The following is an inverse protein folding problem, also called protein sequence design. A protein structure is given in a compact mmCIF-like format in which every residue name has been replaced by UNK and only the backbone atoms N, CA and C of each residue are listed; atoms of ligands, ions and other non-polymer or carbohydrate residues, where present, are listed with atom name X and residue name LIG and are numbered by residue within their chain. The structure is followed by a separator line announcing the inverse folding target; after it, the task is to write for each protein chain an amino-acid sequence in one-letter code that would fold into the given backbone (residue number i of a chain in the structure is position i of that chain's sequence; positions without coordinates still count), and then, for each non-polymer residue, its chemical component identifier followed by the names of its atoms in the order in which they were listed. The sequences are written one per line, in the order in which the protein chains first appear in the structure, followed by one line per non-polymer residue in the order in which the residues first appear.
data_IF_379101224196
#
_entry.id   IF_379101224196
#
_cell.length_a   1.000
_cell.length_b   1.000
_cell.length_c   1.000
_cell.angle_alpha   90.00
_cell.angle_beta   90.00
_cell.angle_gamma   90.00
#
_symmetry.space_group_name_H-M   'P 1'
#
loop_
_entity.id
_entity.type
_entity.pdbx_description
1 polymer ?
2 non-polymer ?
3 water ?
#
# COMPACT_ATOMS: atom_id res chain seq x y z
N UNK A 4 -23.26 -20.92 -10.92
CA UNK A 4 -21.90 -20.87 -10.32
C UNK A 4 -20.91 -21.83 -10.97
N UNK A 5 -19.78 -21.31 -11.50
CA UNK A 5 -18.76 -22.19 -12.05
C UNK A 5 -18.28 -23.29 -11.08
N UNK A 6 -18.03 -24.48 -11.62
CA UNK A 6 -17.53 -25.63 -10.87
C UNK A 6 -16.18 -25.32 -10.16
N UNK A 7 -15.43 -24.39 -10.73
CA UNK A 7 -14.11 -24.02 -10.21
C UNK A 7 -14.19 -22.95 -9.11
N UNK A 8 -15.41 -22.51 -8.77
CA UNK A 8 -15.62 -21.35 -7.92
C UNK A 8 -16.63 -21.60 -6.80
N UNK A 9 -16.70 -20.64 -5.88
CA UNK A 9 -17.78 -20.54 -4.91
C UNK A 9 -18.47 -19.19 -5.07
N UNK A 10 -19.79 -19.18 -4.99
CA UNK A 10 -20.59 -17.99 -5.22
C UNK A 10 -21.49 -17.73 -4.03
N UNK A 11 -21.56 -16.49 -3.60
CA UNK A 11 -22.54 -16.07 -2.60
C UNK A 11 -23.05 -14.70 -2.98
N UNK A 12 -24.36 -14.60 -3.24
CA UNK A 12 -25.03 -13.31 -3.56
C UNK A 12 -24.18 -12.25 -4.33
N UNK A 13 -23.80 -12.64 -5.54
CA UNK A 13 -23.04 -11.82 -6.53
C UNK A 13 -21.51 -11.78 -6.33
N UNK A 14 -21.00 -12.38 -5.25
CA UNK A 14 -19.55 -12.51 -5.03
C UNK A 14 -19.07 -13.91 -5.48
N UNK A 15 -18.07 -13.93 -6.37
CA UNK A 15 -17.61 -15.14 -7.01
C UNK A 15 -16.11 -15.28 -6.74
N UNK A 16 -15.73 -16.35 -6.04
CA UNK A 16 -14.32 -16.62 -5.67
C UNK A 16 -13.80 -17.84 -6.41
N UNK A 17 -12.67 -17.67 -7.10
CA UNK A 17 -12.01 -18.76 -7.84
C UNK A 17 -10.51 -18.70 -7.55
N UNK A 18 -10.20 -18.49 -6.28
CA UNK A 18 -8.84 -18.28 -5.79
C UNK A 18 -8.07 -19.57 -5.67
N UNK A 19 -6.79 -19.54 -6.07
CA UNK A 19 -5.87 -20.67 -5.87
C UNK A 19 -6.38 -21.98 -6.47
N UNK A 20 -6.87 -21.89 -7.70
CA UNK A 20 -7.46 -23.03 -8.42
C UNK A 20 -6.68 -23.46 -9.66
N UNK A 21 -5.49 -22.93 -9.86
CA UNK A 21 -4.66 -23.32 -10.99
C UNK A 21 -5.21 -22.96 -12.36
N UNK A 22 -5.97 -21.87 -12.44
CA UNK A 22 -6.64 -21.48 -13.68
C UNK A 22 -5.70 -20.70 -14.60
N UNK A 23 -5.84 -20.89 -15.91
CA UNK A 23 -5.21 -19.96 -16.88
C UNK A 23 -6.19 -19.29 -17.80
N UNK A 24 -7.45 -19.70 -17.73
CA UNK A 24 -8.52 -19.03 -18.47
C UNK A 24 -9.70 -18.87 -17.53
N UNK A 25 -10.55 -17.90 -17.82
CA UNK A 25 -11.73 -17.70 -17.01
C UNK A 25 -12.55 -18.99 -16.95
N UNK A 26 -13.10 -19.33 -15.77
CA UNK A 26 -14.12 -20.36 -15.70
C UNK A 26 -15.35 -19.98 -16.51
N UNK A 27 -15.94 -20.97 -17.15
CA UNK A 27 -17.21 -20.77 -17.85
C UNK A 27 -18.34 -20.74 -16.82
N UNK A 28 -19.37 -19.92 -17.08
CA UNK A 28 -20.55 -19.90 -16.25
C UNK A 28 -20.56 -18.89 -15.13
N UNK A 29 -19.81 -17.80 -15.31
CA UNK A 29 -19.85 -16.69 -14.35
C UNK A 29 -21.27 -16.09 -14.43
N UNK A 30 -21.93 -15.91 -13.27
CA UNK A 30 -23.28 -15.33 -13.38
C UNK A 30 -23.27 -13.90 -13.91
N UNK A 31 -24.31 -13.54 -14.66
CA UNK A 31 -24.34 -12.25 -15.35
C UNK A 31 -24.37 -11.08 -14.39
N UNK A 32 -24.81 -11.34 -13.15
CA UNK A 32 -24.96 -10.28 -12.16
C UNK A 32 -23.78 -10.15 -11.18
N UNK A 33 -22.62 -10.75 -11.53
CA UNK A 33 -21.42 -10.71 -10.64
C UNK A 33 -20.95 -9.28 -10.34
N UNK A 34 -20.62 -9.02 -9.08
CA UNK A 34 -20.18 -7.72 -8.60
C UNK A 34 -18.72 -7.73 -8.16
N UNK A 35 -18.29 -8.84 -7.57
CA UNK A 35 -16.91 -9.01 -7.12
C UNK A 35 -16.40 -10.34 -7.65
N UNK A 36 -15.24 -10.31 -8.29
CA UNK A 36 -14.66 -11.50 -8.91
C UNK A 36 -13.23 -11.69 -8.43
N UNK A 37 -12.98 -12.78 -7.70
CA UNK A 37 -11.66 -13.09 -7.14
C UNK A 37 -11.01 -14.21 -7.94
N UNK A 38 -9.94 -13.84 -8.66
CA UNK A 38 -9.12 -14.74 -9.49
C UNK A 38 -7.68 -14.78 -9.00
N UNK A 39 -7.47 -14.44 -7.74
CA UNK A 39 -6.15 -14.39 -7.15
C UNK A 39 -5.52 -15.78 -7.04
N UNK A 40 -4.20 -15.86 -7.20
CA UNK A 40 -3.45 -17.09 -6.94
C UNK A 40 -3.66 -18.16 -8.01
N UNK A 41 -3.72 -17.74 -9.27
CA UNK A 41 -3.90 -18.64 -10.40
C UNK A 41 -2.71 -18.40 -11.37
N UNK A 42 -2.86 -18.81 -12.63
CA UNK A 42 -1.79 -18.67 -13.62
C UNK A 42 -2.27 -17.93 -14.88
N UNK A 43 -3.10 -16.91 -14.69
CA UNK A 43 -3.49 -16.02 -15.79
C UNK A 43 -2.28 -15.25 -16.30
N UNK A 44 -2.22 -15.15 -17.63
CA UNK A 44 -1.14 -14.47 -18.31
C UNK A 44 -1.59 -13.11 -18.89
N UNK A 45 -2.90 -12.86 -18.88
CA UNK A 45 -3.50 -11.63 -19.46
C UNK A 45 -4.72 -11.31 -18.63
N UNK A 46 -5.20 -10.07 -18.72
CA UNK A 46 -6.56 -9.74 -18.23
C UNK A 46 -7.56 -10.20 -19.32
N UNK A 47 -8.45 -11.17 -19.01
CA UNK A 47 -9.39 -11.66 -20.04
C UNK A 47 -10.29 -10.58 -20.63
N UNK A 48 -10.38 -10.46 -21.95
CA UNK A 48 -11.19 -9.37 -22.55
C UNK A 48 -12.67 -9.59 -22.30
N UNK A 49 -13.07 -10.84 -22.10
CA UNK A 49 -14.45 -11.18 -21.84
C UNK A 49 -14.99 -10.73 -20.48
N UNK A 50 -14.13 -10.28 -19.58
CA UNK A 50 -14.59 -9.65 -18.35
C UNK A 50 -15.52 -8.46 -18.59
N UNK A 51 -15.41 -7.81 -19.75
CA UNK A 51 -16.20 -6.64 -20.02
C UNK A 51 -17.67 -6.96 -20.38
N UNK A 52 -18.02 -8.24 -20.48
CA UNK A 52 -19.43 -8.65 -20.61
C UNK A 52 -20.25 -8.50 -19.32
N UNK A 53 -19.57 -8.37 -18.19
CA UNK A 53 -20.21 -8.42 -16.87
C UNK A 53 -20.37 -6.98 -16.36
N UNK A 54 -21.54 -6.43 -16.64
CA UNK A 54 -21.76 -5.00 -16.53
C UNK A 54 -21.98 -4.52 -15.11
N UNK A 55 -22.08 -5.45 -14.16
CA UNK A 55 -22.22 -5.08 -12.76
C UNK A 55 -20.95 -5.27 -11.94
N UNK A 56 -19.88 -5.65 -12.62
CA UNK A 56 -18.61 -5.99 -11.98
C UNK A 56 -17.84 -4.72 -11.52
N UNK A 57 -17.69 -4.54 -10.19
CA UNK A 57 -17.05 -3.35 -9.62
C UNK A 57 -15.73 -3.67 -8.92
N UNK A 58 -15.45 -4.94 -8.66
CA UNK A 58 -14.15 -5.37 -8.10
C UNK A 58 -13.59 -6.58 -8.83
N UNK A 59 -12.36 -6.46 -9.31
CA UNK A 59 -11.61 -7.58 -9.88
C UNK A 59 -10.33 -7.72 -9.09
N UNK A 60 -10.10 -8.92 -8.53
CA UNK A 60 -8.83 -9.27 -7.89
C UNK A 60 -8.07 -10.32 -8.72
N UNK A 61 -6.95 -9.88 -9.32
CA UNK A 61 -6.06 -10.73 -10.11
C UNK A 61 -4.65 -10.81 -9.46
N UNK A 62 -4.60 -10.59 -8.14
CA UNK A 62 -3.35 -10.72 -7.35
C UNK A 62 -2.70 -12.06 -7.61
N UNK A 63 -1.37 -12.10 -7.66
CA UNK A 63 -0.64 -13.37 -7.65
C UNK A 63 -0.99 -14.23 -8.86
N UNK A 64 -0.83 -13.64 -10.03
CA UNK A 64 -0.98 -14.36 -11.29
C UNK A 64 0.31 -14.13 -12.08
N UNK A 65 0.31 -14.43 -13.38
CA UNK A 65 1.51 -14.31 -14.21
C UNK A 65 1.33 -13.30 -15.31
N UNK A 66 0.59 -12.24 -15.01
CA UNK A 66 0.30 -11.22 -16.01
C UNK A 66 1.56 -10.39 -16.32
N UNK A 67 2.02 -10.49 -17.57
CA UNK A 67 3.23 -9.83 -17.98
C UNK A 67 2.93 -8.58 -18.78
N UNK A 68 1.69 -8.45 -19.24
CA UNK A 68 1.35 -7.40 -20.17
C UNK A 68 -0.10 -6.96 -20.02
N UNK A 69 -0.33 -5.66 -20.22
CA UNK A 69 -1.66 -5.10 -20.38
C UNK A 69 -1.75 -4.55 -21.79
N UNK A 70 -2.95 -4.48 -22.34
CA UNK A 70 -3.18 -3.81 -23.64
C UNK A 70 -3.89 -2.48 -23.44
N UNK A 71 -3.84 -1.58 -24.43
CA UNK A 71 -4.66 -0.36 -24.35
C UNK A 71 -6.14 -0.80 -24.25
N UNK A 72 -6.39 -2.04 -24.64
CA UNK A 72 -7.73 -2.60 -24.74
C UNK A 72 -8.18 -3.32 -23.45
N UNK A 73 -7.26 -3.63 -22.54
CA UNK A 73 -7.55 -4.43 -21.33
C UNK A 73 -8.88 -4.16 -20.60
N UNK A 74 -9.24 -2.90 -20.42
CA UNK A 74 -10.40 -2.58 -19.58
C UNK A 74 -11.49 -1.83 -20.30
N UNK A 75 -11.60 -2.07 -21.61
CA UNK A 75 -12.64 -1.50 -22.45
C UNK A 75 -14.02 -1.88 -21.93
N UNK A 76 -14.94 -0.91 -21.92
CA UNK A 76 -16.35 -1.06 -21.54
C UNK A 76 -16.68 -1.14 -20.02
N UNK A 77 -15.65 -1.19 -19.18
CA UNK A 77 -15.79 -1.52 -17.77
C UNK A 77 -15.84 -0.24 -16.91
N UNK A 78 -16.75 0.67 -17.28
CA UNK A 78 -16.87 2.03 -16.70
C UNK A 78 -17.26 2.11 -15.22
N UNK A 79 -17.97 1.08 -14.76
CA UNK A 79 -18.47 0.99 -13.39
C UNK A 79 -17.43 0.51 -12.36
N UNK A 80 -16.25 0.11 -12.81
CA UNK A 80 -15.26 -0.53 -11.95
C UNK A 80 -14.85 0.44 -10.81
N UNK A 81 -14.82 -0.08 -9.58
CA UNK A 81 -14.38 0.67 -8.40
C UNK A 81 -12.98 0.22 -7.89
N UNK A 82 -12.69 -1.09 -8.00
CA UNK A 82 -11.42 -1.67 -7.47
C UNK A 82 -10.75 -2.60 -8.48
N UNK A 83 -9.45 -2.40 -8.70
CA UNK A 83 -8.71 -3.22 -9.63
C UNK A 83 -7.38 -3.54 -8.97
N UNK A 84 -7.21 -4.81 -8.64
CA UNK A 84 -6.08 -5.33 -7.86
C UNK A 84 -5.24 -6.22 -8.77
N UNK A 85 -4.05 -5.72 -9.10
CA UNK A 85 -3.11 -6.40 -9.99
C UNK A 85 -1.81 -6.69 -9.26
N UNK A 86 -1.87 -6.78 -7.92
CA UNK A 86 -0.69 -6.99 -7.10
C UNK A 86 0.00 -8.32 -7.47
N UNK A 87 1.32 -8.36 -7.38
CA UNK A 87 2.10 -9.61 -7.46
C UNK A 87 1.90 -10.35 -8.80
N UNK A 88 2.17 -9.62 -9.89
CA UNK A 88 2.11 -10.17 -11.24
C UNK A 88 3.47 -9.92 -11.89
N UNK A 89 3.57 -9.89 -13.21
CA UNK A 89 4.85 -9.72 -13.89
C UNK A 89 4.92 -8.47 -14.79
N UNK A 90 4.20 -7.41 -14.40
CA UNK A 90 4.04 -6.24 -15.27
C UNK A 90 5.33 -5.43 -15.34
N UNK A 91 5.69 -4.93 -16.52
CA UNK A 91 6.90 -4.07 -16.67
C UNK A 91 6.64 -2.57 -16.98
N UNK A 92 5.48 -2.31 -17.58
CA UNK A 92 5.10 -0.96 -17.97
C UNK A 92 3.61 -0.91 -18.31
N UNK A 93 2.97 0.21 -17.94
CA UNK A 93 1.58 0.44 -18.19
C UNK A 93 1.47 1.14 -19.55
N UNK A 94 0.80 0.53 -20.55
CA UNK A 94 0.51 1.33 -21.76
C UNK A 94 -0.35 2.58 -21.47
N UNK A 95 -0.13 3.68 -22.21
CA UNK A 95 -0.68 4.94 -21.76
C UNK A 95 -2.22 5.07 -21.71
N UNK A 96 -2.94 4.27 -22.49
CA UNK A 96 -4.39 4.32 -22.47
C UNK A 96 -5.01 3.09 -21.84
N UNK A 97 -4.22 2.29 -21.14
CA UNK A 97 -4.73 1.03 -20.58
C UNK A 97 -5.85 1.24 -19.57
N UNK A 98 -5.81 2.36 -18.82
CA UNK A 98 -6.87 2.67 -17.84
C UNK A 98 -7.89 3.69 -18.27
N UNK A 99 -7.97 3.98 -19.58
CA UNK A 99 -8.97 4.92 -20.09
C UNK A 99 -10.38 4.44 -19.76
N UNK A 100 -11.26 5.38 -19.45
CA UNK A 100 -12.67 5.06 -19.22
C UNK A 100 -13.03 4.70 -17.79
N UNK A 101 -12.02 4.54 -16.93
CA UNK A 101 -12.22 4.02 -15.56
C UNK A 101 -12.46 5.21 -14.62
N UNK A 102 -13.51 5.97 -14.93
CA UNK A 102 -13.76 7.24 -14.24
C UNK A 102 -14.35 7.08 -12.84
N UNK A 103 -14.79 5.87 -12.49
CA UNK A 103 -15.27 5.58 -11.12
C UNK A 103 -14.24 4.87 -10.22
N UNK A 104 -13.07 4.49 -10.77
CA UNK A 104 -12.07 3.72 -10.05
C UNK A 104 -11.53 4.46 -8.82
N UNK A 105 -11.62 3.78 -7.67
CA UNK A 105 -11.23 4.33 -6.36
C UNK A 105 -9.88 3.79 -5.90
N UNK A 106 -9.65 2.51 -6.21
CA UNK A 106 -8.47 1.81 -5.76
C UNK A 106 -7.83 1.07 -6.92
N UNK A 107 -6.52 1.28 -7.10
CA UNK A 107 -5.73 0.57 -8.10
C UNK A 107 -4.48 0.09 -7.38
N UNK A 108 -4.26 -1.22 -7.38
CA UNK A 108 -3.00 -1.79 -6.88
C UNK A 108 -2.17 -2.40 -7.99
N UNK A 109 -0.96 -1.86 -8.13
CA UNK A 109 0.09 -2.38 -9.02
C UNK A 109 1.29 -2.83 -8.19
N UNK A 110 1.07 -2.99 -6.88
CA UNK A 110 2.12 -3.37 -5.94
C UNK A 110 2.77 -4.70 -6.29
N UNK A 111 4.08 -4.80 -6.15
CA UNK A 111 4.75 -6.09 -6.31
C UNK A 111 4.80 -6.62 -7.75
N UNK A 112 5.20 -5.75 -8.69
CA UNK A 112 5.43 -6.13 -10.09
C UNK A 112 6.86 -5.78 -10.47
N UNK A 113 7.09 -5.61 -11.77
CA UNK A 113 8.40 -5.27 -12.30
C UNK A 113 8.35 -3.93 -13.07
N UNK A 114 7.49 -3.03 -12.61
CA UNK A 114 7.22 -1.77 -13.33
C UNK A 114 8.39 -0.78 -13.16
N UNK A 115 9.02 -0.38 -14.26
CA UNK A 115 10.04 0.67 -14.25
C UNK A 115 9.55 1.99 -14.86
N UNK A 116 8.53 1.93 -15.71
CA UNK A 116 8.02 3.08 -16.48
C UNK A 116 6.50 3.11 -16.44
N UNK A 117 5.92 4.25 -16.05
CA UNK A 117 4.48 4.50 -16.20
C UNK A 117 4.39 5.79 -17.05
N UNK A 118 3.88 5.69 -18.29
CA UNK A 118 3.95 6.83 -19.21
C UNK A 118 2.96 7.92 -18.84
N UNK A 119 3.33 9.15 -19.11
CA UNK A 119 2.48 10.30 -18.85
C UNK A 119 1.12 10.11 -19.48
N UNK A 120 0.08 10.42 -18.72
CA UNK A 120 -1.31 10.23 -19.17
C UNK A 120 -1.97 8.91 -18.81
N UNK A 121 -1.21 7.97 -18.22
CA UNK A 121 -1.75 6.66 -17.83
C UNK A 121 -2.88 6.81 -16.82
N UNK A 122 -2.82 7.88 -16.01
CA UNK A 122 -3.85 8.14 -15.03
C UNK A 122 -4.82 9.24 -15.43
N UNK A 123 -4.84 9.61 -16.71
CA UNK A 123 -5.69 10.71 -17.18
C UNK A 123 -7.17 10.61 -16.77
N UNK A 124 -7.76 9.43 -16.93
CA UNK A 124 -9.18 9.26 -16.67
C UNK A 124 -9.51 8.81 -15.23
N UNK A 125 -8.47 8.56 -14.44
CA UNK A 125 -8.61 8.07 -13.07
C UNK A 125 -8.88 9.22 -12.10
N UNK A 126 -9.92 9.99 -12.38
CA UNK A 126 -10.23 11.19 -11.60
C UNK A 126 -10.93 10.92 -10.25
N UNK A 127 -11.39 9.69 -10.02
CA UNK A 127 -11.91 9.27 -8.73
C UNK A 127 -10.89 8.53 -7.87
N UNK A 128 -9.68 8.28 -8.39
CA UNK A 128 -8.69 7.40 -7.74
C UNK A 128 -8.21 8.06 -6.45
N UNK A 129 -8.43 7.38 -5.32
CA UNK A 129 -8.10 7.94 -4.00
C UNK A 129 -7.01 7.13 -3.27
N UNK A 130 -6.73 5.92 -3.75
CA UNK A 130 -5.64 5.08 -3.20
C UNK A 130 -4.90 4.34 -4.30
N UNK A 131 -3.63 4.64 -4.48
CA UNK A 131 -2.74 3.95 -5.38
C UNK A 131 -1.73 3.14 -4.56
N UNK A 132 -1.55 1.88 -4.96
CA UNK A 132 -0.41 1.10 -4.47
C UNK A 132 0.49 0.76 -5.65
N UNK A 133 1.74 1.20 -5.57
CA UNK A 133 2.72 0.98 -6.60
C UNK A 133 4.10 0.69 -5.97
N UNK A 134 4.10 0.24 -4.71
CA UNK A 134 5.34 -0.17 -4.08
C UNK A 134 5.84 -1.51 -4.59
N UNK A 135 7.06 -1.86 -4.18
CA UNK A 135 7.74 -3.08 -4.63
C UNK A 135 7.79 -3.13 -6.17
N UNK A 136 8.13 -1.98 -6.78
CA UNK A 136 8.43 -1.88 -8.21
C UNK A 136 9.74 -1.13 -8.41
N UNK A 137 10.54 -1.57 -9.40
CA UNK A 137 11.83 -0.91 -9.63
C UNK A 137 11.68 0.39 -10.45
N UNK A 138 11.04 1.38 -9.85
CA UNK A 138 10.62 2.59 -10.59
C UNK A 138 11.82 3.34 -11.10
N UNK A 139 11.83 3.73 -12.36
CA UNK A 139 12.95 4.48 -12.95
C UNK A 139 12.56 5.96 -12.99
N UNK A 140 13.10 6.70 -12.03
CA UNK A 140 12.64 8.04 -11.73
C UNK A 140 13.46 9.09 -12.48
N UNK A 141 13.32 9.08 -13.80
CA UNK A 141 13.87 10.11 -14.70
C UNK A 141 12.76 11.12 -15.08
N UNK A 142 12.97 11.91 -16.13
CA UNK A 142 11.96 12.94 -16.51
C UNK A 142 10.63 12.35 -16.96
N UNK A 143 10.66 11.11 -17.44
CA UNK A 143 9.44 10.46 -17.89
C UNK A 143 8.57 9.96 -16.72
N UNK A 144 9.07 10.11 -15.50
CA UNK A 144 8.30 9.79 -14.31
C UNK A 144 7.98 11.03 -13.45
N UNK A 145 8.41 12.20 -13.88
CA UNK A 145 8.17 13.41 -13.12
C UNK A 145 6.68 13.67 -12.92
N UNK A 146 5.84 13.34 -13.90
CA UNK A 146 4.40 13.53 -13.79
C UNK A 146 3.80 12.72 -12.64
N UNK A 147 4.34 11.53 -12.39
CA UNK A 147 3.82 10.64 -11.35
C UNK A 147 4.20 11.17 -9.97
N UNK A 148 5.40 11.71 -9.83
CA UNK A 148 5.77 12.40 -8.62
C UNK A 148 4.78 13.53 -8.33
N UNK A 149 4.50 14.35 -9.34
CA UNK A 149 3.55 15.44 -9.18
C UNK A 149 2.15 14.95 -8.84
N UNK A 150 1.71 13.86 -9.48
CA UNK A 150 0.39 13.24 -9.23
C UNK A 150 0.23 12.75 -7.80
N UNK A 151 1.24 12.07 -7.25
CA UNK A 151 1.12 11.57 -5.89
C UNK A 151 1.27 12.73 -4.89
N UNK A 152 1.93 13.82 -5.30
CA UNK A 152 2.08 15.02 -4.46
C UNK A 152 0.85 15.94 -4.44
N UNK A 153 -0.06 15.76 -5.39
CA UNK A 153 -1.18 16.68 -5.60
C UNK A 153 -2.26 16.52 -4.55
N UNK A 154 -2.39 15.28 -4.05
CA UNK A 154 -3.38 14.89 -3.06
C UNK A 154 -2.79 13.72 -2.27
N UNK A 155 -3.36 13.43 -1.11
CA UNK A 155 -2.95 12.21 -0.37
C UNK A 155 -3.56 10.97 -1.08
N UNK A 156 -2.70 10.15 -1.68
CA UNK A 156 -3.06 9.00 -2.51
C UNK A 156 -2.26 7.72 -2.25
N UNK A 157 -1.02 7.88 -1.75
CA UNK A 157 -0.05 6.78 -1.61
C UNK A 157 0.63 6.90 -0.23
N UNK A 158 0.67 5.81 0.57
CA UNK A 158 1.20 5.87 1.93
C UNK A 158 2.72 5.71 2.14
N UNK A 159 3.57 6.15 1.21
CA UNK A 159 5.02 6.12 1.43
C UNK A 159 5.73 4.77 1.37
N UNK A 160 5.35 3.94 0.40
CA UNK A 160 6.00 2.66 0.12
C UNK A 160 6.74 2.69 -1.22
N UNK A 161 6.14 3.32 -2.22
CA UNK A 161 6.73 3.36 -3.56
C UNK A 161 8.12 4.00 -3.55
N UNK A 162 9.09 3.32 -4.15
CA UNK A 162 10.47 3.83 -4.18
C UNK A 162 11.13 3.75 -5.53
N UNK A 163 12.00 4.72 -5.81
CA UNK A 163 12.88 4.66 -6.99
C UNK A 163 13.99 3.61 -6.87
N UNK A 164 14.20 2.83 -7.93
CA UNK A 164 15.35 1.93 -8.01
C UNK A 164 16.57 2.67 -8.55
N UNK A 165 16.31 3.79 -9.25
CA UNK A 165 17.31 4.58 -9.93
C UNK A 165 16.60 5.65 -10.75
N UNK A 166 17.34 6.37 -11.63
CA UNK A 166 18.77 6.26 -11.86
C UNK A 166 19.63 6.91 -10.78
N UNK A 167 20.85 6.40 -10.65
CA UNK A 167 21.87 7.00 -9.79
C UNK A 167 21.46 7.25 -8.36
N UNK A 168 21.57 8.51 -7.94
CA UNK A 168 21.27 8.93 -6.58
C UNK A 168 19.79 8.81 -6.22
N UNK A 169 18.93 8.59 -7.22
CA UNK A 169 17.51 8.42 -6.97
C UNK A 169 17.20 7.06 -6.36
N UNK A 170 18.14 6.12 -6.44
CA UNK A 170 18.05 4.81 -5.78
C UNK A 170 17.61 4.92 -4.33
N UNK A 171 16.54 4.21 -3.99
CA UNK A 171 15.99 4.11 -2.63
C UNK A 171 15.19 5.33 -2.17
N UNK A 172 14.95 6.29 -3.07
CA UNK A 172 14.30 7.52 -2.68
C UNK A 172 12.82 7.30 -2.84
N UNK A 173 12.07 7.90 -1.91
CA UNK A 173 10.63 7.78 -1.94
C UNK A 173 10.00 8.59 -3.07
N UNK A 174 9.04 7.98 -3.78
CA UNK A 174 8.27 8.67 -4.79
C UNK A 174 7.47 9.83 -4.15
N UNK A 175 6.82 9.53 -3.02
CA UNK A 175 5.98 10.50 -2.30
C UNK A 175 6.60 11.85 -2.04
N UNK A 176 7.83 11.88 -1.51
CA UNK A 176 8.36 13.12 -0.93
C UNK A 176 9.62 13.63 -1.66
N UNK A 177 10.18 12.82 -2.56
CA UNK A 177 11.38 13.27 -3.28
C UNK A 177 10.97 14.39 -4.29
N UNK A 178 11.63 15.56 -4.24
CA UNK A 178 11.13 16.68 -5.07
C UNK A 178 11.09 16.36 -6.56
N UNK A 179 10.02 16.80 -7.23
CA UNK A 179 9.87 16.54 -8.67
C UNK A 179 11.00 17.09 -9.52
N UNK A 180 11.64 18.16 -9.04
CA UNK A 180 12.78 18.78 -9.73
C UNK A 180 13.92 17.77 -9.91
N UNK A 181 13.94 16.72 -9.08
CA UNK A 181 15.01 15.71 -9.16
C UNK A 181 14.74 14.63 -10.21
N UNK A 182 13.53 14.62 -10.77
CA UNK A 182 13.16 13.63 -11.76
C UNK A 182 13.58 14.16 -13.12
N UNK A 183 14.81 13.85 -13.52
CA UNK A 183 15.41 14.48 -14.70
C UNK A 183 15.89 13.48 -15.76
N UNK A 184 16.00 13.99 -16.99
CA UNK A 184 16.73 13.34 -18.08
C UNK A 184 17.76 14.35 -18.60
N UNK B 4 24.55 20.04 10.96
CA UNK B 4 24.16 18.73 10.36
C UNK B 4 25.02 17.58 10.87
N UNK B 5 24.39 16.51 11.38
CA UNK B 5 25.20 15.35 11.79
C UNK B 5 26.12 14.83 10.68
N UNK B 6 27.29 14.32 11.07
CA UNK B 6 28.30 13.79 10.13
C UNK B 6 27.71 12.71 9.23
N UNK B 7 26.87 11.89 9.85
CA UNK B 7 26.27 10.72 9.22
C UNK B 7 25.13 11.04 8.24
N UNK B 8 24.74 12.31 8.16
CA UNK B 8 23.52 12.72 7.49
C UNK B 8 23.78 13.83 6.47
N UNK B 9 22.77 14.11 5.65
CA UNK B 9 22.72 15.33 4.87
C UNK B 9 21.48 16.13 5.31
N UNK B 10 21.60 17.46 5.30
CA UNK B 10 20.55 18.36 5.78
C UNK B 10 20.33 19.44 4.74
N UNK B 11 19.13 19.50 4.19
CA UNK B 11 18.81 20.46 3.15
C UNK B 11 17.35 20.80 3.27
N UNK B 12 17.07 22.06 3.57
CA UNK B 12 15.72 22.60 3.47
C UNK B 12 14.80 21.95 4.53
N UNK B 13 15.32 21.83 5.75
CA UNK B 13 14.63 21.16 6.90
C UNK B 13 14.43 19.64 6.72
N UNK B 14 15.04 19.07 5.68
CA UNK B 14 14.94 17.65 5.43
C UNK B 14 16.23 17.01 5.85
N UNK B 15 16.17 16.00 6.71
CA UNK B 15 17.40 15.39 7.21
C UNK B 15 17.42 13.93 6.80
N UNK B 16 18.46 13.54 6.06
CA UNK B 16 18.60 12.17 5.56
C UNK B 16 19.79 11.46 6.14
N UNK B 17 19.53 10.35 6.84
CA UNK B 17 20.60 9.49 7.34
C UNK B 17 20.33 8.02 6.95
N UNK B 18 19.99 7.83 5.68
CA UNK B 18 19.53 6.55 5.15
C UNK B 18 20.72 5.65 4.81
N UNK B 19 20.61 4.35 5.09
CA UNK B 19 21.61 3.35 4.70
C UNK B 19 23.03 3.63 5.20
N UNK B 20 23.13 4.00 6.47
CA UNK B 20 24.42 4.40 7.06
C UNK B 20 24.90 3.47 8.17
N UNK B 21 24.24 2.33 8.31
CA UNK B 21 24.60 1.36 9.33
C UNK B 21 24.41 1.85 10.76
N UNK B 22 23.33 2.60 10.99
CA UNK B 22 23.11 3.24 12.28
C UNK B 22 22.26 2.36 13.18
N UNK B 23 22.59 2.32 14.48
CA UNK B 23 21.67 1.78 15.49
C UNK B 23 21.41 2.77 16.62
N UNK B 24 22.04 3.94 16.53
CA UNK B 24 21.78 5.06 17.46
C UNK B 24 21.49 6.35 16.67
N UNK B 25 20.53 7.14 17.13
CA UNK B 25 20.23 8.42 16.50
C UNK B 25 21.46 9.35 16.48
N UNK B 26 21.83 9.87 15.30
CA UNK B 26 22.88 10.88 15.23
C UNK B 26 22.64 12.10 16.14
N UNK B 27 23.70 12.56 16.80
CA UNK B 27 23.61 13.74 17.65
C UNK B 27 23.61 15.02 16.82
N UNK B 28 22.92 16.03 17.32
CA UNK B 28 22.91 17.34 16.69
C UNK B 28 22.06 17.47 15.46
N UNK B 29 20.94 16.75 15.40
CA UNK B 29 19.95 16.97 14.34
C UNK B 29 19.33 18.37 14.52
N UNK B 30 19.20 19.13 13.42
CA UNK B 30 18.54 20.45 13.49
C UNK B 30 17.19 20.43 14.21
N UNK B 31 17.00 21.40 15.09
CA UNK B 31 15.76 21.55 15.86
C UNK B 31 14.52 21.75 14.99
N UNK B 32 14.73 22.29 13.78
CA UNK B 32 13.64 22.64 12.88
C UNK B 32 13.31 21.56 11.84
N UNK B 33 13.89 20.37 12.01
CA UNK B 33 13.70 19.27 11.05
C UNK B 33 12.21 19.00 10.86
N UNK B 34 11.78 18.86 9.62
CA UNK B 34 10.39 18.54 9.30
C UNK B 34 10.25 17.14 8.74
N UNK B 35 11.28 16.64 8.06
CA UNK B 35 11.26 15.29 7.49
C UNK B 35 12.53 14.56 7.89
N UNK B 36 12.40 13.42 8.55
CA UNK B 36 13.56 12.67 9.06
C UNK B 36 13.55 11.28 8.47
N UNK B 37 14.60 10.97 7.70
CA UNK B 37 14.71 9.71 6.95
C UNK B 37 15.76 8.83 7.60
N UNK B 38 15.30 7.79 8.28
CA UNK B 38 16.20 6.82 8.96
C UNK B 38 16.01 5.40 8.39
N UNK B 39 15.65 5.32 7.11
CA UNK B 39 15.47 4.04 6.42
C UNK B 39 16.80 3.28 6.19
N UNK B 40 16.73 1.95 6.22
CA UNK B 40 17.85 1.10 5.82
C UNK B 40 19.01 1.04 6.80
N UNK B 41 18.70 1.17 8.09
CA UNK B 41 19.69 1.16 9.14
C UNK B 41 19.44 -0.07 10.03
N UNK B 42 20.02 -0.11 11.24
CA UNK B 42 19.86 -1.28 12.10
C UNK B 42 19.27 -0.97 13.47
N UNK B 43 18.33 -0.02 13.51
CA UNK B 43 17.62 0.31 14.75
C UNK B 43 16.75 -0.88 15.14
N UNK B 44 16.77 -1.22 16.44
CA UNK B 44 15.90 -2.23 17.05
C UNK B 44 14.76 -1.62 17.88
N UNK B 45 14.87 -0.32 18.16
CA UNK B 45 13.87 0.46 18.88
C UNK B 45 13.69 1.85 18.22
N UNK B 46 12.53 2.47 18.42
CA UNK B 46 12.29 3.87 18.04
C UNK B 46 13.00 4.75 19.09
N UNK B 47 13.93 5.63 18.66
CA UNK B 47 14.61 6.50 19.62
C UNK B 47 13.63 7.35 20.45
N UNK B 48 13.90 7.46 21.74
CA UNK B 48 13.01 8.23 22.63
C UNK B 48 13.02 9.74 22.30
N UNK B 49 14.07 10.18 21.62
CA UNK B 49 14.26 11.58 21.30
C UNK B 49 13.40 12.10 20.18
N UNK B 50 12.86 11.23 19.31
CA UNK B 50 12.10 11.72 18.14
C UNK B 50 10.96 12.63 18.59
N UNK B 51 10.41 12.35 19.77
CA UNK B 51 9.41 13.18 20.43
C UNK B 51 9.86 14.64 20.67
N UNK B 52 11.16 14.89 20.69
CA UNK B 52 11.70 16.21 21.04
C UNK B 52 11.84 17.17 19.86
N UNK B 53 11.47 16.69 18.67
CA UNK B 53 11.58 17.48 17.45
C UNK B 53 10.18 17.97 17.11
N UNK B 54 9.86 19.17 17.55
CA UNK B 54 8.48 19.61 17.58
C UNK B 54 7.92 20.01 16.21
N UNK B 55 8.76 20.06 15.18
CA UNK B 55 8.30 20.42 13.84
C UNK B 55 8.25 19.24 12.89
N UNK B 56 8.50 18.05 13.40
CA UNK B 56 8.66 16.87 12.59
C UNK B 56 7.29 16.38 12.09
N UNK B 57 7.11 16.29 10.78
CA UNK B 57 5.84 15.84 10.18
C UNK B 57 5.97 14.52 9.42
N UNK B 58 7.18 14.08 9.10
CA UNK B 58 7.38 12.74 8.52
C UNK B 58 8.55 12.01 9.19
N UNK B 59 8.33 10.75 9.58
CA UNK B 59 9.39 9.87 10.05
C UNK B 59 9.46 8.66 9.12
N UNK B 60 10.65 8.35 8.58
CA UNK B 60 10.80 7.11 7.80
C UNK B 60 11.81 6.23 8.55
N UNK B 61 11.29 5.19 9.18
CA UNK B 61 12.10 4.15 9.79
C UNK B 61 12.00 2.80 9.05
N UNK B 62 11.66 2.84 7.75
CA UNK B 62 11.50 1.58 6.99
C UNK B 62 12.84 0.81 6.90
N UNK B 63 12.76 -0.51 6.77
CA UNK B 63 13.95 -1.34 6.55
C UNK B 63 14.97 -1.19 7.68
N UNK B 64 14.46 -1.36 8.90
CA UNK B 64 15.28 -1.44 10.09
C UNK B 64 15.00 -2.79 10.75
N UNK B 65 15.35 -2.93 12.04
CA UNK B 65 15.18 -4.18 12.79
C UNK B 65 14.31 -3.96 14.02
N UNK B 66 13.31 -3.10 13.92
CA UNK B 66 12.55 -2.68 15.09
C UNK B 66 11.59 -3.79 15.48
N UNK B 67 11.73 -4.30 16.71
CA UNK B 67 10.91 -5.43 17.17
C UNK B 67 9.83 -5.04 18.16
N UNK B 68 9.96 -3.88 18.79
CA UNK B 68 8.94 -3.44 19.74
C UNK B 68 8.66 -1.94 19.64
N UNK B 69 7.43 -1.57 19.97
CA UNK B 69 7.04 -0.17 20.15
C UNK B 69 6.71 0.02 21.63
N UNK B 70 6.73 1.26 22.10
CA UNK B 70 6.22 1.56 23.42
C UNK B 70 5.10 2.55 23.29
N UNK B 71 4.32 2.69 24.37
CA UNK B 71 3.30 3.74 24.40
C UNK B 71 3.88 5.16 24.47
N UNK B 72 5.20 5.30 24.60
CA UNK B 72 5.86 6.61 24.50
C UNK B 72 6.50 6.91 23.15
N UNK B 73 6.58 5.92 22.27
CA UNK B 73 7.32 6.05 21.00
C UNK B 73 6.95 7.30 20.17
N UNK B 74 5.69 7.62 20.09
CA UNK B 74 5.36 8.74 19.21
C UNK B 74 4.63 9.81 19.99
N UNK B 75 4.95 9.88 21.29
CA UNK B 75 4.28 10.76 22.23
C UNK B 75 4.61 12.21 21.92
N UNK B 76 3.64 13.07 22.16
CA UNK B 76 3.76 14.52 21.97
C UNK B 76 3.91 14.92 20.48
N UNK B 77 3.62 14.02 19.54
CA UNK B 77 3.77 14.32 18.08
C UNK B 77 2.44 14.66 17.39
N UNK B 78 1.73 15.65 17.95
CA UNK B 78 0.41 16.06 17.45
C UNK B 78 0.47 16.56 16.00
N UNK B 79 1.64 17.06 15.57
CA UNK B 79 1.89 17.55 14.21
C UNK B 79 2.25 16.48 13.14
N UNK B 80 2.46 15.23 13.56
CA UNK B 80 2.99 14.20 12.66
C UNK B 80 1.97 13.87 11.58
N UNK B 81 2.40 13.85 10.32
CA UNK B 81 1.52 13.55 9.17
C UNK B 81 1.76 12.16 8.57
N UNK B 82 3.03 11.74 8.53
CA UNK B 82 3.44 10.52 7.84
C UNK B 82 4.39 9.71 8.75
N UNK B 83 4.01 8.46 9.00
CA UNK B 83 4.77 7.54 9.81
C UNK B 83 4.96 6.22 9.06
N UNK B 84 6.22 5.94 8.72
CA UNK B 84 6.56 4.81 7.84
C UNK B 84 7.36 3.79 8.61
N UNK B 85 6.73 2.65 8.95
CA UNK B 85 7.41 1.57 9.72
C UNK B 85 7.54 0.25 8.94
N UNK B 86 7.53 0.36 7.62
CA UNK B 86 7.62 -0.76 6.67
C UNK B 86 8.88 -1.60 6.89
N UNK B 87 8.77 -2.91 6.76
CA UNK B 87 9.94 -3.80 6.68
C UNK B 87 10.79 -3.73 7.96
N UNK B 88 10.13 -4.01 9.09
CA UNK B 88 10.75 -4.12 10.39
C UNK B 88 10.41 -5.50 10.97
N UNK B 89 10.47 -5.64 12.29
CA UNK B 89 10.27 -6.94 12.94
C UNK B 89 9.16 -6.83 13.99
N UNK B 90 8.18 -5.97 13.71
CA UNK B 90 7.10 -5.75 14.65
C UNK B 90 6.16 -6.93 14.73
N UNK B 91 5.73 -7.22 15.95
CA UNK B 91 4.68 -8.19 16.17
C UNK B 91 3.59 -7.60 17.11
N UNK B 92 3.95 -7.29 18.35
CA UNK B 92 3.00 -6.79 19.35
C UNK B 92 2.90 -5.26 19.25
N UNK B 93 1.67 -4.75 19.13
CA UNK B 93 1.41 -3.31 19.06
C UNK B 93 0.74 -2.90 20.36
N UNK B 94 1.47 -2.17 21.20
CA UNK B 94 0.87 -1.71 22.44
C UNK B 94 -0.39 -0.84 22.15
N UNK B 95 -1.44 -0.99 22.98
CA UNK B 95 -2.76 -0.39 22.72
C UNK B 95 -2.82 1.16 22.60
N UNK B 96 -1.90 1.87 23.25
CA UNK B 96 -1.86 3.32 23.18
C UNK B 96 -0.65 3.86 22.42
N UNK B 97 -0.04 3.02 21.58
CA UNK B 97 1.13 3.39 20.79
C UNK B 97 0.91 4.66 19.95
N UNK B 98 -0.26 4.79 19.34
CA UNK B 98 -0.54 5.90 18.41
C UNK B 98 -1.39 7.03 19.01
N UNK B 99 -1.54 7.02 20.32
CA UNK B 99 -2.31 8.06 20.98
C UNK B 99 -1.76 9.46 20.69
N UNK B 100 -2.68 10.41 20.60
CA UNK B 100 -2.32 11.80 20.36
C UNK B 100 -2.04 12.19 18.92
N UNK B 101 -1.96 11.22 17.99
CA UNK B 101 -1.51 11.50 16.62
C UNK B 101 -2.69 11.94 15.75
N UNK B 102 -3.28 13.07 16.13
CA UNK B 102 -4.52 13.54 15.55
C UNK B 102 -4.33 14.10 14.12
N UNK B 103 -3.09 14.38 13.70
CA UNK B 103 -2.78 14.88 12.35
C UNK B 103 -2.35 13.79 11.36
N UNK B 104 -2.14 12.56 11.84
CA UNK B 104 -1.54 11.50 11.03
C UNK B 104 -2.46 11.12 9.88
N UNK B 105 -1.93 11.19 8.65
CA UNK B 105 -2.67 10.90 7.43
C UNK B 105 -2.29 9.56 6.81
N UNK B 106 -1.00 9.24 6.89
CA UNK B 106 -0.41 8.06 6.25
C UNK B 106 0.33 7.24 7.30
N UNK B 107 0.05 5.94 7.34
CA UNK B 107 0.72 5.00 8.27
C UNK B 107 1.06 3.72 7.53
N UNK B 108 2.33 3.34 7.53
CA UNK B 108 2.73 2.06 6.93
C UNK B 108 3.31 1.11 7.99
N UNK B 109 2.65 -0.04 8.13
CA UNK B 109 3.07 -1.19 8.94
C UNK B 109 3.26 -2.43 8.01
N UNK B 110 3.42 -2.19 6.71
CA UNK B 110 3.54 -3.26 5.71
C UNK B 110 4.88 -4.00 5.94
N UNK B 111 4.89 -5.33 5.87
CA UNK B 111 6.16 -6.06 5.92
C UNK B 111 6.77 -6.24 7.31
N UNK B 112 5.95 -6.73 8.23
CA UNK B 112 6.35 -7.00 9.59
C UNK B 112 5.83 -8.40 9.96
N UNK B 113 5.71 -8.69 11.24
CA UNK B 113 5.30 -10.01 11.72
C UNK B 113 4.10 -9.89 12.60
N UNK B 114 3.19 -9.01 12.20
CA UNK B 114 2.01 -8.64 12.98
C UNK B 114 0.83 -9.59 12.76
N UNK B 115 0.30 -10.19 13.84
CA UNK B 115 -0.93 -11.01 13.79
C UNK B 115 -2.15 -10.29 14.34
N UNK B 116 -1.93 -9.41 15.33
CA UNK B 116 -2.97 -8.79 16.11
C UNK B 116 -2.73 -7.28 16.16
N UNK B 117 -3.74 -6.48 15.81
CA UNK B 117 -3.75 -5.05 16.09
C UNK B 117 -4.88 -4.80 17.06
N UNK B 118 -4.57 -4.42 18.31
CA UNK B 118 -5.59 -4.27 19.33
C UNK B 118 -6.63 -3.18 19.04
N UNK B 119 -7.87 -3.51 19.33
CA UNK B 119 -8.95 -2.57 19.20
C UNK B 119 -8.66 -1.33 20.03
N UNK B 120 -8.86 -0.18 19.40
CA UNK B 120 -8.66 1.09 20.06
C UNK B 120 -7.32 1.69 19.71
N UNK B 121 -6.50 0.94 18.96
CA UNK B 121 -5.16 1.39 18.59
C UNK B 121 -5.20 2.64 17.70
N UNK B 122 -6.27 2.78 16.93
CA UNK B 122 -6.49 3.91 16.04
C UNK B 122 -7.50 4.90 16.61
N UNK B 123 -7.74 4.86 17.93
CA UNK B 123 -8.80 5.68 18.50
C UNK B 123 -8.56 7.16 18.24
N UNK B 124 -7.30 7.59 18.33
CA UNK B 124 -6.96 9.01 18.15
C UNK B 124 -6.65 9.36 16.71
N UNK B 125 -6.72 8.38 15.81
CA UNK B 125 -6.23 8.57 14.44
C UNK B 125 -7.36 9.01 13.49
N UNK B 126 -7.96 10.15 13.84
CA UNK B 126 -9.14 10.64 13.15
C UNK B 126 -8.86 11.24 11.76
N UNK B 127 -7.60 11.55 11.43
CA UNK B 127 -7.25 12.02 10.09
C UNK B 127 -6.65 10.90 9.20
N UNK B 128 -6.47 9.69 9.73
CA UNK B 128 -5.76 8.67 8.99
C UNK B 128 -6.57 8.23 7.75
N UNK B 129 -5.99 8.44 6.55
CA UNK B 129 -6.66 8.17 5.28
C UNK B 129 -6.10 6.94 4.54
N UNK B 130 -4.82 6.64 4.76
CA UNK B 130 -4.07 5.56 4.06
C UNK B 130 -3.25 4.71 5.03
N UNK B 131 -3.70 3.45 5.22
CA UNK B 131 -3.00 2.41 5.97
C UNK B 131 -2.43 1.35 5.02
N UNK B 132 -1.14 1.04 5.18
CA UNK B 132 -0.52 -0.11 4.55
C UNK B 132 -0.21 -1.11 5.69
N UNK B 133 -0.71 -2.34 5.57
CA UNK B 133 -0.48 -3.36 6.58
C UNK B 133 -0.40 -4.77 5.94
N UNK B 134 0.00 -4.79 4.68
CA UNK B 134 0.27 -6.05 3.98
C UNK B 134 1.58 -6.69 4.35
N UNK B 135 1.85 -7.85 3.74
CA UNK B 135 3.00 -8.69 4.08
C UNK B 135 3.04 -8.87 5.62
N UNK B 136 1.90 -9.15 6.23
CA UNK B 136 1.86 -9.52 7.67
C UNK B 136 0.94 -10.71 7.80
N UNK B 137 1.22 -11.63 8.75
CA UNK B 137 0.46 -12.84 9.07
C UNK B 137 -0.75 -12.55 9.96
N UNK B 138 -1.66 -11.78 9.41
CA UNK B 138 -2.84 -11.34 10.12
C UNK B 138 -3.73 -12.49 10.60
N UNK B 139 -4.07 -12.46 11.88
CA UNK B 139 -4.89 -13.49 12.48
C UNK B 139 -6.31 -12.95 12.61
N UNK B 140 -7.17 -13.40 11.70
CA UNK B 140 -8.48 -12.78 11.51
C UNK B 140 -9.60 -13.44 12.32
N UNK B 141 -9.54 -13.19 13.62
CA UNK B 141 -10.60 -13.55 14.57
C UNK B 141 -11.43 -12.31 14.98
N UNK B 142 -12.28 -12.46 15.99
CA UNK B 142 -13.12 -11.32 16.42
C UNK B 142 -12.32 -10.10 16.90
N UNK B 143 -11.04 -10.29 17.25
CA UNK B 143 -10.18 -9.20 17.72
C UNK B 143 -9.65 -8.28 16.61
N UNK B 144 -9.81 -8.74 15.37
CA UNK B 144 -9.51 -7.94 14.18
C UNK B 144 -10.74 -7.39 13.45
N UNK B 145 -11.94 -7.71 13.95
CA UNK B 145 -13.20 -7.24 13.35
C UNK B 145 -13.27 -5.71 13.25
N UNK B 146 -12.83 -5.01 14.31
CA UNK B 146 -12.80 -3.53 14.28
C UNK B 146 -11.97 -2.97 13.09
N UNK B 147 -10.89 -3.66 12.72
CA UNK B 147 -9.99 -3.19 11.67
C UNK B 147 -10.59 -3.44 10.29
N UNK B 148 -11.23 -4.60 10.14
CA UNK B 148 -12.03 -4.87 8.97
C UNK B 148 -13.03 -3.72 8.74
N UNK B 149 -13.78 -3.35 9.78
CA UNK B 149 -14.75 -2.25 9.66
C UNK B 149 -14.05 -0.94 9.32
N UNK B 150 -12.91 -0.69 9.96
CA UNK B 150 -12.19 0.58 9.80
C UNK B 150 -11.67 0.79 8.37
N UNK B 151 -10.96 -0.20 7.81
CA UNK B 151 -10.49 -0.11 6.43
C UNK B 151 -11.60 0.00 5.36
N UNK B 152 -12.79 -0.51 5.66
CA UNK B 152 -13.92 -0.51 4.72
C UNK B 152 -14.62 0.87 4.54
N UNK B 153 -14.14 1.90 5.19
CA UNK B 153 -14.63 3.25 4.93
C UNK B 153 -13.58 4.04 4.12
N UNK B 154 -13.97 4.50 2.93
CA UNK B 154 -13.08 5.33 2.10
C UNK B 154 -11.77 4.66 1.67
N UNK B 155 -11.79 3.36 1.42
CA UNK B 155 -10.65 2.66 0.80
C UNK B 155 -9.33 2.97 1.52
N UNK B 156 -9.30 2.78 2.83
CA UNK B 156 -8.11 3.12 3.64
C UNK B 156 -6.93 2.14 3.51
N UNK B 157 -7.21 0.90 3.07
CA UNK B 157 -6.18 -0.12 2.85
C UNK B 157 -6.35 -0.57 1.39
N UNK B 158 -5.24 -0.78 0.68
CA UNK B 158 -5.32 -1.01 -0.76
C UNK B 158 -5.54 -2.44 -1.33
N UNK B 159 -6.25 -3.31 -0.61
CA UNK B 159 -6.52 -4.65 -1.13
C UNK B 159 -5.27 -5.50 -1.28
N UNK B 160 -4.35 -5.36 -0.34
CA UNK B 160 -3.11 -6.12 -0.33
C UNK B 160 -3.04 -7.01 0.92
N UNK B 161 -3.37 -6.46 2.08
CA UNK B 161 -3.33 -7.22 3.35
C UNK B 161 -4.29 -8.39 3.31
N UNK B 162 -3.81 -9.56 3.75
CA UNK B 162 -4.58 -10.80 3.76
C UNK B 162 -4.50 -11.55 5.09
N UNK B 163 -5.57 -12.23 5.46
CA UNK B 163 -5.53 -13.16 6.59
C UNK B 163 -4.58 -14.33 6.37
N UNK B 164 -3.73 -14.60 7.36
CA UNK B 164 -2.94 -15.83 7.40
C UNK B 164 -3.84 -17.01 7.78
N UNK B 165 -4.83 -16.72 8.60
CA UNK B 165 -5.78 -17.68 9.11
C UNK B 165 -6.66 -16.97 10.15
N UNK B 166 -7.30 -17.75 11.04
CA UNK B 166 -7.30 -19.22 11.12
C UNK B 166 -8.23 -19.84 10.08
N UNK B 167 -8.00 -21.12 9.81
CA UNK B 167 -8.87 -21.95 8.99
C UNK B 167 -9.35 -21.29 7.72
N UNK B 168 -10.67 -21.20 7.59
CA UNK B 168 -11.32 -20.67 6.41
C UNK B 168 -10.96 -19.22 6.05
N UNK B 169 -10.41 -18.46 6.98
CA UNK B 169 -10.01 -17.09 6.68
C UNK B 169 -8.74 -17.02 5.84
N UNK B 170 -8.04 -18.15 5.73
CA UNK B 170 -6.83 -18.28 4.90
C UNK B 170 -6.90 -17.52 3.58
N UNK B 171 -5.96 -16.60 3.42
CA UNK B 171 -5.72 -15.84 2.18
C UNK B 171 -6.79 -14.83 1.82
N UNK B 172 -7.76 -14.63 2.69
CA UNK B 172 -8.82 -13.68 2.38
C UNK B 172 -8.32 -12.26 2.62
N UNK B 173 -8.64 -11.35 1.71
CA UNK B 173 -8.38 -9.94 1.92
C UNK B 173 -9.08 -9.32 3.14
N UNK B 174 -8.32 -8.56 3.92
CA UNK B 174 -8.82 -7.70 4.99
C UNK B 174 -9.87 -6.73 4.49
N UNK B 175 -9.57 -6.09 3.35
CA UNK B 175 -10.52 -5.10 2.76
C UNK B 175 -11.97 -5.54 2.51
N UNK B 176 -12.15 -6.66 1.81
CA UNK B 176 -13.45 -7.00 1.21
C UNK B 176 -14.20 -8.16 1.92
N UNK B 177 -13.49 -8.90 2.76
CA UNK B 177 -14.11 -9.98 3.54
C UNK B 177 -15.08 -9.41 4.54
N UNK B 178 -16.30 -9.92 4.54
CA UNK B 178 -17.26 -9.35 5.47
C UNK B 178 -16.83 -9.43 6.96
N UNK B 179 -16.92 -8.30 7.65
CA UNK B 179 -16.71 -8.18 9.11
C UNK B 179 -17.41 -9.26 9.97
N UNK B 180 -18.60 -9.71 9.59
CA UNK B 180 -19.27 -10.82 10.28
C UNK B 180 -18.48 -12.16 10.30
N UNK B 181 -17.54 -12.34 9.35
CA UNK B 181 -16.69 -13.53 9.29
C UNK B 181 -15.51 -13.53 10.27
N UNK B 182 -15.29 -12.40 10.91
CA UNK B 182 -14.24 -12.25 11.91
C UNK B 182 -14.83 -12.62 13.27
N UNK B 183 -14.62 -13.88 13.68
CA UNK B 183 -15.30 -14.43 14.87
C UNK B 183 -14.32 -15.08 15.85
N UNK B 184 -14.77 -15.30 17.08
CA UNK B 184 -13.99 -16.00 18.11
C UNK B 184 -14.76 -17.20 18.61
#
# INVERSE_FOLDING_TARGET
GSRCPTECTCLDTVVRCSNKGLKVLPKGIPRDVTELYLDGNQFTLVPKELSNYKHLTLIDLSNNRISTLSNQSFSNMTQLLTLILSYNRLRCIPPRTFDGLKSLRLLSLHGNDISVVPEGAFNDLSALSHLAIGANPLYCDCNMQWLSDWVKSEYKEPGIARCAGPGEMADKLLLTTPSKKFTCAAAHHHHHH
GSRCPTECTCLDTVVRCSNKGLKVLPKGIPRDVTELYLDGNQFTLVPKELSNYKHLTLIDLSNNRISTLSNQSFSNMTQLLTLILSYNRLRCIPPRTFDGLKSLRLLSLHGNDISVVPEGAFNDLSALSHLAIGANPLYCDCNMQWLSDWVKSEYKEPGIARCAGPGEMADKLLLTTPSKKFTCAAAHHHHHH
#
